data_IF_468822640125
#
_entry.id   IF_468822640125
#
_cell.length_a   1.000
_cell.length_b   1.000
_cell.length_c   1.000
_cell.angle_alpha   90.00
_cell.angle_beta   90.00
_cell.angle_gamma   90.00
#
_symmetry.space_group_name_H-M   'P 1'
#
loop_
_entity.id
_entity.type
_entity.pdbx_description
1 polymer ?
#
# COMPACT_ATOMS: atom_id res chain seq x y z
N UNK A 1 8.44 37.62 12.33
CA UNK A 1 9.67 36.73 12.00
C UNK A 1 9.20 35.66 13.15
N UNK A 2 8.45 34.58 12.53
CA UNK A 2 8.19 33.28 13.16
C UNK A 2 8.17 32.48 12.08
N UNK A 3 9.22 31.74 11.19
CA UNK A 3 8.93 30.77 10.39
C UNK A 3 9.57 29.28 11.24
N UNK A 4 8.99 28.78 11.97
CA UNK A 4 9.15 27.47 12.48
C UNK A 4 8.17 26.51 11.58
N UNK A 5 8.32 26.31 10.26
CA UNK A 5 7.39 24.79 9.73
C UNK A 5 7.88 24.08 10.13
N UNK A 6 6.87 23.15 11.17
CA UNK A 6 7.09 22.61 12.19
C UNK A 6 6.43 21.07 10.69
N UNK A 7 8.01 20.67 10.13
CA UNK A 7 7.84 19.56 9.46
C UNK A 7 7.27 18.32 10.36
N UNK A 8 5.56 18.47 9.93
CA UNK A 8 5.06 16.98 10.42
C UNK A 8 5.65 15.86 9.93
N UNK A 9 6.69 15.38 11.31
CA UNK A 9 7.12 14.31 10.72
C UNK A 9 5.95 13.22 10.50
N UNK A 10 5.78 12.50 9.38
CA UNK A 10 4.64 11.72 9.33
C UNK A 10 5.17 9.55 10.06
N UNK A 11 5.30 9.83 10.72
CA UNK A 11 6.10 8.64 11.71
C UNK A 11 4.86 7.82 11.47
N UNK A 12 5.35 6.49 11.84
CA UNK A 12 4.20 5.33 12.40
C UNK A 12 4.83 5.09 13.50
N UNK A 13 3.27 5.44 14.32
CA UNK A 13 2.87 5.11 15.77
C UNK A 13 3.49 3.08 15.46
N UNK A 14 4.64 2.83 16.45
CA UNK A 14 5.13 1.59 16.23
C UNK A 14 3.93 0.76 17.68
N UNK A 15 3.54 1.41 18.24
CA UNK A 15 2.69 0.83 19.88
C UNK A 15 1.34 0.22 19.60
N UNK A 16 1.07 1.04 18.30
CA UNK A 16 0.03 0.42 17.80
C UNK A 16 -0.29 -0.23 16.30
N UNK A 17 0.95 -0.88 16.21
CA UNK A 17 1.20 -1.63 14.31
C UNK A 17 0.46 -3.14 14.93
N UNK A 18 -0.62 -3.62 14.49
CA UNK A 18 -1.50 -4.82 15.02
C UNK A 18 -0.50 -5.68 13.51
N UNK A 19 -0.12 -6.57 14.45
CA UNK A 19 0.48 -8.11 14.42
C UNK A 19 -0.01 -9.41 13.86
N UNK A 20 -0.02 -10.44 13.16
CA UNK A 20 -0.66 -11.56 13.70
C UNK A 20 -0.28 -12.88 14.34
N UNK A 21 1.28 -12.06 14.51
CA UNK A 21 2.29 -13.30 15.49
C UNK A 21 2.91 -12.27 16.36
N UNK A 22 2.97 -13.38 17.56
CA UNK A 22 3.34 -12.78 18.51
C UNK A 22 5.28 -12.19 18.68
N UNK A 23 5.76 -11.72 19.11
CA UNK A 23 7.27 -10.72 18.95
C UNK A 23 7.95 -12.18 19.03
N UNK A 24 8.01 -13.06 19.51
CA UNK A 24 8.89 -14.20 19.42
C UNK A 24 8.72 -15.13 18.44
N UNK A 25 7.36 -14.77 17.42
CA UNK A 25 7.33 -15.76 16.68
C UNK A 25 7.51 -14.70 14.92
N UNK A 26 7.78 -13.75 14.83
CA UNK A 26 7.98 -12.98 13.82
C UNK A 26 9.22 -13.23 13.00
N UNK A 27 10.30 -12.99 14.10
CA UNK A 27 11.70 -13.16 12.86
C UNK A 27 11.88 -14.91 12.52
N UNK A 28 12.18 -14.30 11.39
CA UNK A 28 12.79 -15.40 10.14
C UNK A 28 11.53 -15.60 9.13
N UNK A 29 9.89 -15.10 9.56
CA UNK A 29 9.22 -14.97 8.38
C UNK A 29 9.06 -13.89 7.32
N UNK A 30 8.53 -14.47 6.51
CA UNK A 30 8.17 -13.12 5.70
C UNK A 30 7.07 -12.17 5.90
N UNK A 31 7.11 -10.57 5.62
CA UNK A 31 6.72 -9.69 6.36
C UNK A 31 5.79 -9.01 5.40
N UNK A 32 4.29 -9.22 5.34
CA UNK A 32 3.19 -8.79 4.15
C UNK A 32 3.21 -7.09 5.55
N UNK A 33 3.22 -6.12 5.04
CA UNK A 33 2.59 -4.76 5.61
C UNK A 33 1.59 -4.30 5.03
N UNK A 34 0.98 -4.21 5.52
CA UNK A 34 -0.79 -3.56 5.60
C UNK A 34 -1.34 -2.32 5.68
N UNK A 35 -1.55 -1.89 4.62
CA UNK A 35 -1.88 -0.13 4.90
C UNK A 35 -3.94 -0.01 4.20
N UNK A 36 -4.44 0.25 5.70
CA UNK A 36 -6.00 0.50 5.26
C UNK A 36 -6.48 1.94 4.12
N UNK A 37 -7.47 2.02 4.26
CA UNK A 37 -8.16 3.23 3.02
C UNK A 37 -8.53 4.11 4.12
N UNK A 38 -8.36 5.30 3.92
CA UNK A 38 -8.57 6.33 4.29
C UNK A 38 -10.02 6.72 5.34
N UNK A 39 -9.94 7.14 6.39
CA UNK A 39 -10.98 6.81 7.26
C UNK A 39 -11.11 5.74 8.49
N UNK A 40 -9.90 4.63 7.90
CA UNK A 40 -10.06 3.25 8.82
C UNK A 40 -8.95 3.55 9.35
N UNK A 41 -8.29 2.33 9.95
CA UNK A 41 -7.20 2.05 11.07
C UNK A 41 -6.80 0.66 11.06
N UNK A 42 -5.64 0.58 11.95
CA UNK A 42 -5.13 -0.39 12.20
C UNK A 42 -5.53 -2.47 11.94
N UNK A 43 -6.62 -1.87 12.77
CA UNK A 43 -7.16 -3.52 12.72
C UNK A 43 -8.58 -4.06 11.42
N UNK A 44 -8.84 -2.69 10.46
CA UNK A 44 -9.31 -3.21 9.01
C UNK A 44 -8.61 -4.27 7.99
N UNK A 45 -7.74 -3.87 8.01
CA UNK A 45 -6.76 -5.64 6.76
C UNK A 45 -6.81 -6.43 7.55
N UNK A 46 -6.60 -6.19 8.95
CA UNK A 46 -6.07 -7.58 9.82
C UNK A 46 -7.45 -8.82 9.68
N UNK A 47 -8.99 -8.32 9.26
CA UNK A 47 -9.66 -9.26 8.99
C UNK A 47 -9.58 -9.98 7.91
N UNK A 48 -8.91 -9.63 6.64
CA UNK A 48 -7.92 -10.49 5.31
C UNK A 48 -7.14 -11.59 5.83
N UNK A 49 -6.19 -11.56 6.56
CA UNK A 49 -5.62 -12.57 6.99
C UNK A 49 -5.75 -13.99 7.28
N UNK A 50 -7.05 -14.18 7.86
CA UNK A 50 -7.73 -15.79 7.27
C UNK A 50 -7.74 -16.29 6.11
N UNK A 51 -7.52 -15.58 5.23
CA UNK A 51 -7.74 -15.88 3.69
C UNK A 51 -6.34 -15.43 3.09
N UNK A 52 -5.45 -15.33 3.66
CA UNK A 52 -3.96 -14.90 2.99
C UNK A 52 -2.97 -15.90 3.71
N UNK A 53 -2.21 -16.33 2.64
CA UNK A 53 -0.98 -17.20 3.06
C UNK A 53 -0.38 -17.13 4.36
N UNK A 54 -0.46 -17.97 5.34
CA UNK A 54 -0.53 -18.17 6.42
C UNK A 54 1.23 -18.10 7.05
N UNK A 55 1.95 -18.50 5.71
CA UNK A 55 3.42 -18.43 6.39
C UNK A 55 3.88 -17.20 6.06
N UNK A 56 3.08 -15.87 6.27
CA UNK A 56 3.22 -14.66 6.02
C UNK A 56 3.14 -13.93 7.68
N UNK A 57 3.90 -13.43 8.00
CA UNK A 57 3.65 -12.41 9.20
C UNK A 57 3.05 -11.40 8.60
N UNK A 58 1.70 -10.67 9.17
CA UNK A 58 1.07 -9.90 8.95
C UNK A 58 1.44 -8.47 9.80
N UNK A 59 1.79 -7.36 9.46
CA UNK A 59 1.95 -6.13 10.20
C UNK A 59 1.00 -4.80 9.65
N UNK A 60 -0.22 -4.96 9.84
CA UNK A 60 -1.08 -4.00 9.73
C UNK A 60 -0.82 -2.48 10.59
N UNK A 61 -0.20 -1.01 9.63
CA UNK A 61 -0.47 0.33 10.22
C UNK A 61 -1.54 0.54 10.01
N UNK A 62 -0.88 1.69 11.04
CA UNK A 62 -2.36 3.23 11.58
C UNK A 62 -1.17 4.16 10.84
N UNK A 63 -2.33 4.87 9.85
CA UNK A 63 -1.97 6.03 8.86
C UNK A 63 -1.88 7.12 10.00
N UNK A 64 -0.87 7.97 9.56
CA UNK A 64 -0.19 8.86 10.88
C UNK A 64 -1.26 10.34 11.25
N UNK A 65 -1.79 10.22 10.57
CA UNK A 65 -3.04 11.23 10.27
C UNK A 65 -4.50 11.61 10.71
N UNK A 66 -4.87 11.65 11.53
CA UNK A 66 -6.48 11.06 11.87
C UNK A 66 -7.15 11.88 11.08
N UNK A 67 -8.53 11.23 10.43
CA UNK A 67 -9.06 11.71 9.69
C UNK A 67 -10.43 10.99 9.93
N UNK A 68 -11.33 12.14 10.78
CA UNK A 68 -13.18 11.47 10.56
C UNK A 68 -12.45 10.84 12.42
N UNK A 69 -13.38 9.27 12.35
CA UNK A 69 -12.83 8.31 13.10
C UNK A 69 -12.26 7.32 13.27
N UNK A 70 -11.02 7.82 12.01
CA UNK A 70 -9.86 6.69 11.66
C UNK A 70 -8.93 8.02 11.51
N UNK A 71 -7.79 7.25 10.20
CA UNK A 71 -6.83 7.80 10.08
C UNK A 71 -6.78 8.18 8.21
N UNK A 72 -5.56 8.99 7.91
CA UNK A 72 -5.33 9.01 6.64
C UNK A 72 -3.67 9.41 6.37
N UNK A 73 -3.43 8.53 5.10
CA UNK A 73 -1.97 8.34 4.77
C UNK A 73 -1.42 9.83 4.71
N UNK A 74 -2.52 10.46 3.87
CA UNK A 74 -1.77 11.67 3.29
C UNK A 74 -3.48 12.83 2.91
N UNK A 75 -3.52 13.63 3.06
CA UNK A 75 -4.10 14.70 3.10
C UNK A 75 -5.42 14.41 1.97
N UNK A 76 -6.61 14.63 1.80
CA UNK A 76 -7.45 14.83 0.71
C UNK A 76 -7.25 15.47 -0.14
N UNK A 77 -7.41 15.43 -1.32
CA UNK A 77 -6.76 16.13 -2.54
C UNK A 77 -7.74 15.94 -3.41
N UNK A 78 -7.96 16.08 -4.71
CA UNK A 78 -8.77 15.85 -6.22
C UNK A 78 -8.97 14.03 -6.00
N UNK A 79 -9.34 13.40 -5.78
CA UNK A 79 -9.67 11.88 -6.27
C UNK A 79 -9.19 11.42 -7.45
N UNK A 80 -8.05 10.43 -6.94
CA UNK A 80 -6.94 10.14 -7.98
C UNK A 80 -6.13 10.62 -8.21
N UNK A 81 -5.66 11.72 -7.28
CA UNK A 81 -4.97 13.02 -7.71
C UNK A 81 -4.54 13.62 -6.95
N UNK A 82 -3.95 13.44 -5.59
CA UNK A 82 -3.58 13.83 -4.36
C UNK A 82 -2.46 14.59 -4.61
N UNK A 83 -1.84 15.57 -4.07
CA UNK A 83 -0.45 16.12 -4.31
C UNK A 83 0.49 15.18 -3.81
N UNK A 84 2.10 15.45 -4.44
CA UNK A 84 2.91 14.54 -4.56
C UNK A 84 3.85 14.72 -3.15
N UNK A 85 3.90 15.69 -2.73
CA UNK A 85 4.62 16.17 -1.52
C UNK A 85 4.28 15.54 -0.52
N UNK A 86 2.99 15.55 0.19
CA UNK A 86 2.48 14.72 1.45
C UNK A 86 2.55 13.32 1.10
N UNK A 87 2.12 12.92 0.11
CA UNK A 87 2.38 11.44 0.23
C UNK A 87 3.94 10.92 0.20
N UNK A 88 4.54 11.11 -0.46
CA UNK A 88 6.27 11.39 -0.22
C UNK A 88 6.65 10.92 0.99
N UNK A 89 6.01 11.92 1.74
CA UNK A 89 6.31 12.11 3.57
C UNK A 89 5.74 11.35 4.02
N UNK A 90 4.56 10.19 3.42
CA UNK A 90 3.99 9.62 4.40
C UNK A 90 4.68 8.01 3.83
N UNK A 91 5.13 7.95 2.75
CA UNK A 91 6.26 7.00 2.62
C UNK A 91 7.55 6.90 2.80
N UNK A 92 8.22 7.97 3.26
CA UNK A 92 9.78 8.40 4.09
C UNK A 92 9.28 7.49 5.37
N UNK A 93 7.96 8.15 6.14
CA UNK A 93 7.67 7.42 7.71
C UNK A 93 7.32 6.16 7.40
N UNK A 94 6.75 5.62 6.34
CA UNK A 94 6.37 4.02 6.31
C UNK A 94 7.57 3.19 6.18
N UNK A 95 8.85 4.06 4.97
CA UNK A 95 9.87 3.11 4.83
C UNK A 95 10.92 3.26 6.32
N UNK A 96 10.75 4.30 7.04
CA UNK A 96 11.82 4.47 8.40
C UNK A 96 11.40 2.99 9.08
N UNK A 97 9.71 2.99 9.06
CA UNK A 97 9.27 1.93 9.89
C UNK A 97 10.02 0.97 9.32
N UNK A 98 9.64 0.54 8.15
CA UNK A 98 10.41 -0.69 7.58
C UNK A 98 11.15 -1.23 8.22
N UNK A 99 12.08 -0.25 7.43
CA UNK A 99 13.86 -0.20 7.81
C UNK A 99 14.25 -0.70 9.74
N UNK A 100 13.37 -0.38 10.30
CA UNK A 100 13.19 -0.62 11.44
C UNK A 100 12.57 -2.45 12.05
N UNK A 101 12.24 -3.05 11.03
CA UNK A 101 11.89 -4.57 11.32
C UNK A 101 11.97 -5.03 10.69
N UNK A 102 12.70 -4.45 9.28
CA UNK A 102 13.71 -5.43 7.83
C UNK A 102 14.60 -6.29 8.23
N UNK A 103 15.17 -6.35 9.37
CA UNK A 103 16.42 -7.25 9.70
C UNK A 103 16.23 -8.48 10.32
N UNK A 104 14.61 -8.88 10.51
CA UNK A 104 14.03 -9.64 11.13
C UNK A 104 13.40 -10.74 10.53
N UNK A 105 13.27 -10.06 8.67
CA UNK A 105 11.88 -10.85 7.78
C UNK A 105 13.23 -10.87 6.78
N UNK A 106 12.72 -12.25 6.13
CA UNK A 106 13.93 -12.57 4.86
C UNK A 106 13.29 -11.54 3.69
N UNK A 107 12.09 -11.58 3.59
CA UNK A 107 11.71 -10.68 2.38
C UNK A 107 9.77 -10.22 3.00
N UNK A 108 9.97 -9.10 2.21
CA UNK A 108 9.04 -7.93 2.57
C UNK A 108 7.93 -7.58 1.14
N UNK A 109 6.57 -7.75 1.69
CA UNK A 109 5.70 -7.66 0.46
C UNK A 109 4.86 -6.79 0.92
N UNK A 110 3.94 -6.16 0.44
CA UNK A 110 3.37 -4.57 0.67
C UNK A 110 1.72 -5.19 -0.13
N UNK A 111 1.01 -4.94 0.59
CA UNK A 111 -0.71 -4.55 0.20
C UNK A 111 -1.59 -3.57 1.01
N UNK A 112 -2.03 -2.86 0.48
CA UNK A 112 -2.80 -1.70 1.23
C UNK A 112 -4.45 -1.97 0.16
N UNK A 113 -5.47 -1.28 0.39
CA UNK A 113 -6.92 -0.72 0.14
C UNK A 113 -6.82 0.71 0.07
N UNK A 114 -7.57 1.13 -1.08
CA UNK A 114 -7.53 2.19 -1.83
C UNK A 114 -6.67 3.25 -1.44
N UNK A 115 -6.28 4.52 -0.62
CA UNK A 115 -5.36 5.58 -0.17
C UNK A 115 -4.07 4.18 0.30
N UNK A 116 -4.52 3.59 0.86
CA UNK A 116 -3.25 2.42 1.26
C UNK A 116 -3.06 1.42 0.14
N UNK A 117 -3.59 1.30 -1.00
CA UNK A 117 -3.13 0.72 -2.41
C UNK A 117 -2.25 1.86 -2.63
N UNK A 118 -2.72 3.17 -2.94
CA UNK A 118 -1.87 4.18 -3.68
C UNK A 118 -0.58 4.18 -2.79
N UNK A 119 -0.83 3.92 -1.60
CA UNK A 119 0.71 4.06 -0.80
C UNK A 119 1.76 2.87 -1.37
N UNK A 120 0.76 1.75 -1.39
CA UNK A 120 1.52 0.53 -2.09
C UNK A 120 2.76 0.45 -3.10
N UNK A 121 1.65 0.77 -4.33
CA UNK A 121 2.67 1.41 -5.15
C UNK A 121 3.66 2.67 -5.15
N UNK A 122 3.80 3.61 -4.03
CA UNK A 122 4.61 4.93 -4.17
C UNK A 122 5.68 4.42 -3.18
N UNK A 123 5.64 3.03 -2.33
CA UNK A 123 6.56 2.56 -1.90
C UNK A 123 7.37 1.72 -2.43
N UNK A 124 6.87 0.97 -3.28
CA UNK A 124 7.69 0.39 -4.63
C UNK A 124 8.29 1.19 -5.79
N UNK A 125 7.82 2.22 -5.87
CA UNK A 125 8.08 3.64 -6.79
C UNK A 125 9.60 4.13 -5.97
N UNK A 126 9.33 4.20 -5.22
CA UNK A 126 10.62 5.06 -4.36
C UNK A 126 11.55 3.66 -3.81
N UNK A 127 11.27 2.56 -3.65
CA UNK A 127 12.24 0.96 -3.72
C UNK A 127 12.06 0.02 -4.51
N UNK A 128 12.34 0.02 -5.67
CA UNK A 128 11.58 -0.84 -6.26
C UNK A 128 12.59 -2.51 -5.99
N UNK A 129 13.84 -2.72 -5.89
CA UNK A 129 14.15 -3.70 -5.76
C UNK A 129 13.77 -4.20 -3.58
N UNK A 130 13.05 -3.15 -3.02
CA UNK A 130 13.08 -3.14 -1.49
C UNK A 130 11.91 -4.17 -1.08
N UNK A 131 10.89 -5.04 -2.15
CA UNK A 131 9.81 -5.42 -1.76
C UNK A 131 9.91 -6.70 -2.77
N UNK A 132 9.11 -7.98 -2.10
CA UNK A 132 9.38 -8.48 -2.85
C UNK A 132 7.81 -8.79 -4.33
N UNK A 133 6.83 -7.86 -3.72
CA UNK A 133 5.52 -7.88 -4.59
C UNK A 133 4.93 -6.86 -3.80
N UNK A 134 4.11 -5.80 -4.90
CA UNK A 134 2.85 -5.13 -4.00
C UNK A 134 1.68 -5.58 -4.59
N UNK A 135 0.69 -5.31 -3.63
CA UNK A 135 -0.82 -5.51 -3.95
C UNK A 135 -1.38 -4.41 -3.35
N UNK A 136 -2.40 -4.12 -4.61
CA UNK A 136 -2.81 -2.84 -4.65
C UNK A 136 -4.68 -2.87 -4.75
N UNK A 137 -5.24 -3.09 -3.85
CA UNK A 137 -6.69 -3.25 -3.59
C UNK A 137 -7.74 -1.89 -3.65
N UNK A 138 -8.26 -1.35 -5.07
CA UNK A 138 -9.18 -0.27 -5.65
C UNK A 138 -8.30 1.12 -5.03
N UNK A 139 -7.01 0.74 -5.10
CA UNK A 139 -5.59 1.81 -4.81
C UNK A 139 -5.65 2.42 -6.43
N UNK A 140 -4.98 3.57 -6.81
CA UNK A 140 -4.23 4.35 -7.40
C UNK A 140 -2.61 4.64 -8.14
N UNK A 141 -2.18 4.74 -9.07
CA UNK A 141 -1.08 5.60 -9.08
C UNK A 141 -1.15 7.21 -9.11
N UNK A 142 -0.20 7.35 -8.06
CA UNK A 142 0.06 8.93 -7.91
C UNK A 142 0.48 9.84 -9.17
N UNK A 143 0.06 10.67 -9.95
CA UNK A 143 0.76 11.35 -10.70
C UNK A 143 1.50 12.51 -10.61
N UNK A 144 2.39 12.81 -11.76
CA UNK A 144 3.93 13.89 -11.51
C UNK A 144 4.73 13.85 -10.97
N UNK A 145 4.93 12.48 -10.66
CA UNK A 145 6.65 12.01 -10.43
C UNK A 145 6.97 12.19 -11.55
N UNK A 146 8.65 13.06 -11.70
CA UNK A 146 9.33 13.25 -12.68
C UNK A 146 10.67 12.99 -12.18
N UNK A 147 10.84 12.26 -11.12
CA UNK A 147 12.60 12.43 -10.44
C UNK A 147 12.76 11.15 -10.92
N UNK A 148 13.06 10.27 -12.20
CA UNK A 148 13.39 9.18 -12.62
C UNK A 148 12.75 7.89 -11.59
N UNK A 149 11.71 8.32 -10.60
CA UNK A 149 11.81 6.72 -10.08
C UNK A 149 10.98 5.97 -11.06
N UNK A 150 10.02 6.07 -12.08
CA UNK A 150 9.58 5.35 -12.92
C UNK A 150 10.41 4.64 -14.21
N UNK A 151 11.80 5.21 -14.06
CA UNK A 151 13.02 4.74 -14.55
C UNK A 151 13.36 3.48 -14.17
N UNK A 152 13.89 3.52 -12.86
CA UNK A 152 14.19 3.04 -12.06
C UNK A 152 13.20 1.11 -11.58
N UNK A 153 11.98 1.47 -11.43
CA UNK A 153 10.96 0.39 -11.44
C UNK A 153 11.13 -0.39 -12.24
N UNK A 154 10.96 0.62 -13.85
CA UNK A 154 10.92 -0.09 -14.87
C UNK A 154 12.15 -0.99 -14.82
N UNK A 155 13.28 -0.79 -14.96
CA UNK A 155 14.43 -1.54 -14.60
C UNK A 155 14.32 -2.98 -13.62
N UNK A 156 13.77 -2.78 -12.86
CA UNK A 156 13.44 -3.71 -11.96
C UNK A 156 12.43 -4.74 -12.09
N UNK A 157 11.50 -3.83 -13.35
CA UNK A 157 10.06 -4.54 -13.24
C UNK A 157 9.27 -5.66 -11.74
N UNK A 158 9.47 -5.03 -10.61
CA UNK A 158 8.68 -5.69 -9.86
C UNK A 158 6.94 -6.51 -9.93
N UNK A 159 6.81 -7.59 -8.89
CA UNK A 159 6.11 -7.62 -9.46
C UNK A 159 4.34 -7.49 -8.47
N UNK A 160 3.53 -7.01 -9.39
CA UNK A 160 2.05 -6.13 -8.98
C UNK A 160 1.02 -7.13 -9.20
N UNK A 161 0.05 -6.77 -7.87
CA UNK A 161 -1.13 -7.28 -8.38
C UNK A 161 -2.22 -5.99 -8.39
N UNK A 162 -3.25 -5.85 -9.05
CA UNK A 162 -3.38 -4.80 -9.28
C UNK A 162 -5.28 -5.18 -8.99
N UNK A 163 -6.22 -4.88 -8.20
CA UNK A 163 -7.66 -5.52 -8.16
C UNK A 163 -8.58 -3.89 -8.28
N UNK A 164 -9.46 -4.34 -8.72
CA UNK A 164 -10.90 -3.23 -8.54
C UNK A 164 -11.85 -3.53 -9.20
N UNK A 165 -12.86 -3.03 -8.86
CA UNK A 165 -14.15 -3.30 -9.13
C UNK A 165 -14.56 -2.59 -10.44
N UNK A 166 -15.65 -2.85 -11.20
CA UNK A 166 -16.18 -2.24 -12.51
C UNK A 166 -17.12 -1.26 -11.82
N UNK A 167 -17.72 -1.36 -10.97
CA UNK A 167 -18.52 -0.40 -10.10
C UNK A 167 -18.33 0.24 -9.14
N UNK A 168 -16.90 0.78 -9.20
CA UNK A 168 -16.15 1.70 -7.86
C UNK A 168 -16.61 3.29 -8.18
N UNK A 169 -17.30 3.52 -7.35
CA UNK A 169 -18.12 5.26 -7.43
C UNK A 169 -16.81 6.26 -6.92
N UNK A 170 -15.80 5.55 -6.20
CA UNK A 170 -14.37 6.06 -5.26
C UNK A 170 -13.74 6.66 -5.84
N UNK A 171 -12.65 5.56 -6.49
CA UNK A 171 -11.93 5.75 -7.54
C UNK A 171 -12.25 6.27 -8.86
N UNK A 172 -11.99 7.48 -9.45
CA UNK A 172 -12.41 7.65 -10.68
C UNK A 172 -11.40 7.03 -12.06
N UNK A 173 -12.84 6.70 -13.18
CA UNK A 173 -11.99 5.80 -13.77
C UNK A 173 -11.15 6.38 -14.64
N UNK A 174 -10.63 7.38 -14.89
CA UNK A 174 -9.45 7.91 -15.73
C UNK A 174 -8.19 7.52 -14.61
N UNK A 175 -8.20 7.31 -12.91
CA UNK A 175 -7.28 6.93 -12.15
C UNK A 175 -6.79 5.24 -12.16
N UNK A 176 -7.97 4.54 -12.39
CA UNK A 176 -8.05 3.15 -12.91
C UNK A 176 -6.93 3.04 -13.86
N UNK A 177 -7.51 3.55 -15.21
CA UNK A 177 -6.86 3.48 -16.40
C UNK A 177 -5.47 3.79 -15.99
N UNK A 178 -5.16 5.28 -16.23
CA UNK A 178 -3.53 5.46 -15.65
C UNK A 178 -2.95 4.56 -14.65
N UNK A 179 -3.70 4.02 -13.56
CA UNK A 179 -2.81 3.00 -12.72
C UNK A 179 -2.78 1.55 -13.67
N UNK A 180 -3.18 1.12 -14.19
CA UNK A 180 -3.33 -0.15 -15.18
C UNK A 180 -2.23 0.23 -15.92
N UNK A 181 -2.61 1.62 -16.91
CA UNK A 181 -1.16 1.74 -18.19
C UNK A 181 0.07 1.92 -17.29
N UNK A 182 -0.37 2.50 -16.25
CA UNK A 182 1.59 2.47 -15.85
C UNK A 182 1.76 1.14 -15.08
N UNK A 183 1.23 0.50 -14.90
CA UNK A 183 1.53 -0.72 -13.66
C UNK A 183 1.63 -1.62 -15.06
N UNK A 184 1.50 -1.90 -16.46
CA UNK A 184 2.03 -2.31 -17.79
C UNK A 184 2.94 -1.79 -18.28
N UNK A 185 3.30 -0.98 -18.24
CA UNK A 185 4.69 -0.04 -18.44
C UNK A 185 5.61 -0.51 -17.54
N UNK A 186 5.32 -0.72 -16.71
CA UNK A 186 6.89 -0.37 -15.49
C UNK A 186 7.21 -1.69 -14.83
N UNK A 187 6.08 -2.52 -14.54
CA UNK A 187 6.20 -3.44 -13.58
C UNK A 187 5.64 -4.95 -14.31
N UNK A 188 5.92 -5.89 -13.63
CA UNK A 188 5.34 -7.55 -13.96
C UNK A 188 3.50 -7.61 -13.41
N UNK A 189 3.36 -6.99 -13.43
CA UNK A 189 1.82 -7.17 -13.32
C UNK A 189 0.58 -7.87 -13.85
N UNK A 190 0.00 -7.96 -12.42
CA UNK A 190 -1.69 -9.03 -12.52
C UNK A 190 -2.70 -8.21 -12.54
N UNK A 191 -3.42 -7.70 -13.63
CA UNK A 191 -4.44 -7.15 -13.29
C UNK A 191 -5.72 -7.55 -13.01
N UNK A 192 -6.65 -7.50 -12.21
CA UNK A 192 -7.60 -7.86 -12.47
C UNK A 192 -9.24 -6.79 -12.33
N UNK A 193 -10.47 -7.03 -12.75
CA UNK A 193 -11.42 -6.60 -12.66
C UNK A 193 -12.56 -7.02 -12.25
N UNK A 194 -13.24 -6.85 -11.38
CA UNK A 194 -14.22 -7.68 -10.34
C UNK A 194 -15.86 -6.70 -10.88
N UNK A 195 -16.43 -7.57 -11.87
CA UNK A 195 -17.76 -7.29 -12.46
C UNK A 195 -18.67 -7.32 -10.90
N UNK A 196 -19.25 -6.36 -11.03
CA UNK A 196 -20.39 -5.98 -9.77
C UNK A 196 -19.94 -5.15 -9.09
N UNK A 197 -18.36 -5.17 -8.57
CA UNK A 197 -17.69 -5.12 -7.15
C UNK A 197 -17.75 -3.30 -7.16
N UNK A 198 -17.78 -2.43 -6.43
CA UNK A 198 -17.95 -1.55 -5.84
C UNK A 198 -16.63 -1.26 -4.89
N UNK A 199 -16.76 -0.26 -4.35
CA UNK A 199 -15.67 0.25 -3.54
C UNK A 199 -15.21 -0.86 -2.34
N UNK A 200 -14.72 -1.77 -2.58
CA UNK A 200 -14.66 -2.67 -1.50
C UNK A 200 -13.90 -3.83 -2.22
N UNK A 201 -13.40 -4.64 -0.88
CA UNK A 201 -12.74 -6.27 -1.06
C UNK A 201 -13.36 -7.27 -1.52
N UNK A 202 -13.27 -8.25 -2.57
CA UNK A 202 -14.52 -9.31 -2.55
C UNK A 202 -13.68 -10.32 -2.59
N UNK A 203 -14.53 -11.68 -1.31
CA UNK A 203 -13.77 -12.85 -1.77
C UNK A 203 -12.99 -13.48 -2.84
N UNK A 204 -13.47 -13.12 -3.96
CA UNK A 204 -12.95 -13.94 -5.22
C UNK A 204 -11.70 -13.20 -5.35
N UNK A 205 -11.56 -11.71 -5.24
CA UNK A 205 -10.36 -11.10 -5.29
C UNK A 205 -9.46 -11.53 -4.49
N UNK A 206 -9.88 -11.52 -3.24
CA UNK A 206 -8.81 -12.20 -1.77
C UNK A 206 -8.19 -13.92 -2.60
N UNK A 207 -8.95 -14.65 -2.84
CA UNK A 207 -8.70 -15.85 -3.38
C UNK A 207 -7.30 -15.44 -4.49
N UNK A 208 -7.38 -14.43 -5.38
CA UNK A 208 -6.56 -14.31 -6.51
C UNK A 208 -5.50 -13.80 -6.02
N UNK A 209 -5.26 -12.78 -4.84
CA UNK A 209 -4.43 -11.95 -4.19
C UNK A 209 -3.57 -12.70 -3.40
N UNK A 210 -3.94 -14.32 -2.83
CA UNK A 210 -3.84 -15.30 -1.79
C UNK A 210 -2.74 -15.91 -3.12
N UNK A 211 -3.31 -16.86 -4.39
CA UNK A 211 -2.63 -17.59 -5.10
C UNK A 211 -1.18 -16.43 -5.51
N UNK A 212 -1.45 -15.09 -5.77
CA UNK A 212 -0.69 -13.89 -6.16
C UNK A 212 0.74 -13.89 -5.02
N UNK A 213 0.24 -14.33 -3.95
CA UNK A 213 1.27 -14.34 -2.79
C UNK A 213 1.65 -15.28 -2.97
N UNK A 214 1.01 -16.59 -2.99
CA UNK A 214 1.65 -17.63 -3.06
C UNK A 214 2.67 -18.45 -3.56
N UNK A 215 2.57 -17.49 -4.94
CA UNK A 215 3.79 -17.79 -6.16
C UNK A 215 5.13 -17.06 -5.79
#
# INVERSE_FOLDING_TARGET
MVDASTKVVHMIDRDVVQWTRGPSERSGTPLLVTMHGVGSNERDLLGLAPALPSSWTLASLRAPMPWGQGFSWYPLGTPGSPALEPVDESVSGVLDWIDSVAADHPRIGLLGFSQGGSMALQLLRARPSGFAFAVSLSGFVVPGVTDGRDTAIEQVRPRVFLGHGDLDPVIPAEATARTQAWAAAHTAVTDRTYEGLPHAVSAAELADVAAFIGD
#
